data_IF_208369636617
#
_entry.id   IF_208369636617
#
_cell.length_a   1.000
_cell.length_b   1.000
_cell.length_c   1.000
_cell.angle_alpha   90.00
_cell.angle_beta   90.00
_cell.angle_gamma   90.00
#
_symmetry.space_group_name_H-M   'P 1'
#
loop_
_entity.id
_entity.type
_entity.pdbx_description
1 polymer ?
#
# COMPACT_ATOMS: atom_id res chain seq x y z
N UNK A 1 23.37 -53.49 -27.14
CA UNK A 1 22.50 -52.07 -27.18
C UNK A 1 22.63 -51.29 -25.62
N UNK A 2 23.32 -50.32 -25.51
CA UNK A 2 23.92 -50.15 -24.39
C UNK A 2 22.74 -49.97 -23.17
N UNK A 3 22.76 -50.37 -21.89
CA UNK A 3 22.14 -50.31 -20.58
C UNK A 3 22.51 -48.76 -20.31
N UNK A 4 23.76 -48.49 -19.99
CA UNK A 4 24.17 -47.02 -19.78
C UNK A 4 23.88 -46.15 -20.18
N UNK A 5 23.60 -45.98 -21.83
CA UNK A 5 23.17 -44.97 -22.32
C UNK A 5 21.55 -44.51 -22.06
N UNK A 6 20.46 -45.43 -21.45
CA UNK A 6 19.51 -45.65 -20.47
C UNK A 6 19.73 -44.89 -19.30
N UNK A 7 20.72 -45.57 -18.68
CA UNK A 7 20.91 -44.61 -17.43
C UNK A 7 21.21 -43.51 -17.45
N UNK A 8 22.22 -43.05 -18.21
CA UNK A 8 22.75 -41.55 -18.67
C UNK A 8 21.27 -40.30 -18.65
N UNK A 9 20.30 -41.17 -19.60
CA UNK A 9 19.35 -40.26 -20.16
C UNK A 9 18.26 -39.88 -18.64
N UNK A 10 18.45 -41.11 -18.14
CA UNK A 10 17.06 -41.15 -16.77
C UNK A 10 17.86 -40.02 -15.64
N UNK A 11 19.53 -39.85 -15.94
CA UNK A 11 19.75 -39.06 -15.16
C UNK A 11 19.50 -37.51 -15.18
N UNK A 12 19.67 -37.46 -16.53
CA UNK A 12 19.32 -35.94 -16.75
C UNK A 12 17.97 -35.63 -17.04
N UNK A 13 17.02 -36.49 -17.17
CA UNK A 13 15.25 -36.31 -17.02
C UNK A 13 15.44 -36.10 -15.36
N UNK A 14 15.83 -36.85 -14.29
CA UNK A 14 15.91 -36.31 -12.88
C UNK A 14 16.62 -35.28 -12.77
N UNK A 15 17.40 -34.85 -13.08
CA UNK A 15 18.10 -33.51 -12.94
C UNK A 15 17.15 -32.32 -13.52
N UNK A 16 16.59 -32.27 -14.51
CA UNK A 16 15.94 -31.41 -15.24
C UNK A 16 14.67 -31.45 -14.05
N UNK A 17 14.17 -32.39 -13.63
CA UNK A 17 12.72 -32.29 -12.72
C UNK A 17 13.20 -31.46 -11.49
N UNK A 18 14.60 -31.60 -10.88
CA UNK A 18 14.92 -31.43 -9.75
C UNK A 18 15.64 -29.54 -9.91
N UNK A 19 15.88 -28.77 -11.12
CA UNK A 19 15.74 -27.49 -11.23
C UNK A 19 14.09 -26.51 -11.30
N UNK A 20 13.21 -27.78 -11.96
CA UNK A 20 11.91 -27.10 -11.78
C UNK A 20 11.01 -26.99 -10.46
N UNK A 21 11.64 -27.04 -9.59
CA UNK A 21 11.30 -27.01 -7.80
C UNK A 21 11.62 -25.65 -6.95
N UNK A 22 12.59 -24.92 -8.01
CA UNK A 22 12.86 -23.46 -7.44
C UNK A 22 11.96 -22.15 -8.10
N UNK A 23 11.02 -22.77 -9.21
CA UNK A 23 9.90 -21.38 -9.63
C UNK A 23 9.46 -20.96 -8.31
N UNK A 24 9.85 -19.46 -8.35
CA UNK A 24 9.54 -18.76 -6.87
C UNK A 24 7.65 -18.50 -7.61
N UNK A 25 7.02 -19.35 -6.44
CA UNK A 25 5.58 -18.90 -6.01
C UNK A 25 5.51 -17.01 -5.51
N UNK A 26 4.68 -16.82 -6.79
CA UNK A 26 4.27 -15.49 -6.78
C UNK A 26 3.20 -15.91 -6.09
N UNK A 27 2.87 -14.95 -4.75
CA UNK A 27 1.29 -15.17 -3.88
C UNK A 27 0.35 -15.00 -5.30
N UNK A 28 -0.23 -15.66 -5.60
CA UNK A 28 -1.39 -15.63 -6.70
C UNK A 28 -2.60 -15.01 -5.13
N UNK A 29 -3.14 -13.95 -6.47
CA UNK A 29 -4.16 -13.05 -5.23
C UNK A 29 -5.14 -14.36 -4.52
N UNK A 30 -5.66 -14.63 -3.98
CA UNK A 30 -6.34 -15.86 -3.18
C UNK A 30 -7.58 -15.56 -4.39
N UNK A 31 -7.91 -16.62 -4.53
CA UNK A 31 -9.42 -16.88 -5.29
C UNK A 31 -10.41 -16.77 -4.40
N UNK A 32 -10.97 -15.31 -5.27
CA UNK A 32 -11.72 -14.77 -4.54
C UNK A 32 -11.83 -13.51 -3.57
N UNK A 33 -10.40 -12.92 -3.86
CA UNK A 33 -10.07 -11.49 -3.39
C UNK A 33 -11.04 -10.73 -4.62
N UNK A 34 -11.90 -10.14 -3.78
CA UNK A 34 -12.77 -9.07 -4.78
C UNK A 34 -12.05 -7.85 -5.74
N UNK A 35 -12.22 -7.95 -6.67
CA UNK A 35 -11.82 -6.78 -7.46
C UNK A 35 -12.09 -5.32 -7.29
N UNK A 36 -11.03 -5.14 -6.97
CA UNK A 36 -11.01 -3.54 -6.13
C UNK A 36 -12.36 -2.69 -6.06
N UNK A 37 -13.77 -2.60 -7.19
CA UNK A 37 -14.87 -2.67 -7.06
C UNK A 37 -15.67 -3.29 -6.16
N UNK A 38 -15.55 -4.36 -5.53
CA UNK A 38 -16.61 -5.47 -5.17
C UNK A 38 -16.09 -4.99 -3.43
N UNK A 39 -14.81 -5.09 -3.42
CA UNK A 39 -14.07 -5.12 -1.69
C UNK A 39 -14.40 -3.59 -1.72
N UNK A 40 -13.95 -2.59 -2.60
CA UNK A 40 -14.68 -0.95 -2.15
C UNK A 40 -15.80 -0.47 -1.44
N UNK A 41 -17.20 -1.55 -2.38
CA UNK A 41 -18.27 -1.39 -1.37
C UNK A 41 -18.54 -1.35 -0.24
N UNK A 42 -17.62 -3.00 0.72
CA UNK A 42 -17.73 -2.95 2.17
C UNK A 42 -16.84 -1.98 2.97
N UNK A 43 -15.80 -1.14 2.29
CA UNK A 43 -14.83 -0.72 2.57
C UNK A 43 -15.42 1.28 2.40
N UNK A 44 -16.41 1.08 2.25
CA UNK A 44 -16.42 2.95 2.05
C UNK A 44 -17.32 3.20 2.78
N UNK A 45 -17.94 2.70 4.30
CA UNK A 45 -18.45 3.05 5.40
C UNK A 45 -17.09 3.20 6.20
N UNK A 46 -15.94 2.53 5.89
CA UNK A 46 -14.72 2.57 7.31
C UNK A 46 -13.89 3.86 6.99
N UNK A 47 -14.69 4.24 8.49
CA UNK A 47 -13.89 5.61 8.96
C UNK A 47 -12.65 5.36 9.92
N UNK A 48 -12.80 4.19 10.71
CA UNK A 48 -11.55 4.28 11.44
C UNK A 48 -11.13 3.23 11.36
N UNK A 49 -9.36 3.57 10.95
CA UNK A 49 -8.53 2.07 10.76
C UNK A 49 -7.34 2.90 10.92
N UNK A 50 -6.23 1.64 11.81
CA UNK A 50 -4.86 1.61 11.96
C UNK A 50 -4.33 1.20 10.95
N UNK A 51 -2.60 1.79 10.59
CA UNK A 51 -1.75 0.66 9.92
C UNK A 51 -0.93 0.85 10.63
N UNK A 52 -0.01 -0.10 10.91
CA UNK A 52 1.86 0.08 11.57
C UNK A 52 2.74 -0.84 9.98
N UNK A 53 3.71 -0.36 9.61
CA UNK A 53 4.18 -0.99 8.79
C UNK A 53 5.77 0.20 8.75
N UNK A 54 6.36 -0.14 7.32
CA UNK A 54 7.73 0.61 6.90
C UNK A 54 7.18 0.83 5.51
N UNK A 55 8.15 2.07 5.36
CA UNK A 55 8.00 2.78 4.02
C UNK A 55 9.06 3.18 3.45
N UNK A 56 9.68 3.15 2.10
CA UNK A 56 10.84 3.82 1.78
C UNK A 56 10.37 4.55 0.74
N UNK A 57 11.28 5.46 0.50
CA UNK A 57 11.04 7.13 -0.63
C UNK A 57 12.10 7.11 -1.24
N UNK A 58 11.38 7.75 -2.44
CA UNK A 58 12.92 8.09 -3.33
C UNK A 58 11.88 9.68 -4.25
N UNK A 59 12.56 10.98 -4.12
CA UNK A 59 12.52 12.01 -4.55
C UNK A 59 13.83 12.21 -5.20
N UNK A 60 13.38 13.74 -5.78
CA UNK A 60 14.62 14.34 -6.69
C UNK A 60 15.61 14.51 -5.09
N UNK A 61 17.09 14.11 -5.55
CA UNK A 61 17.60 14.97 -4.17
C UNK A 61 17.60 13.97 -2.63
N UNK A 62 16.15 13.46 -2.23
CA UNK A 62 16.49 12.58 -1.15
C UNK A 62 16.06 11.10 -1.35
N UNK A 63 16.42 10.28 -0.67
CA UNK A 63 15.47 8.81 -0.49
C UNK A 63 16.07 8.27 1.00
N UNK A 64 14.89 7.28 1.53
CA UNK A 64 15.38 7.16 2.44
C UNK A 64 13.80 5.92 2.82
N UNK A 65 14.13 5.35 4.40
CA UNK A 65 12.90 4.56 4.81
C UNK A 65 12.75 5.22 6.36
N UNK A 66 11.40 4.99 6.52
CA UNK A 66 10.69 5.13 7.71
C UNK A 66 9.61 3.83 8.49
N UNK A 67 9.70 3.95 9.78
CA UNK A 67 8.88 2.94 10.32
C UNK A 67 7.84 4.22 10.05
N UNK A 68 6.25 3.85 9.77
CA UNK A 68 5.24 4.31 9.80
C UNK A 68 4.02 3.71 10.70
N UNK A 69 3.44 4.32 11.67
CA UNK A 69 2.08 4.27 12.19
C UNK A 69 0.95 5.17 12.32
N UNK A 70 0.01 4.71 11.31
CA UNK A 70 -1.38 5.94 10.83
C UNK A 70 -2.55 5.14 11.69
N UNK A 71 -3.21 6.61 12.28
CA UNK A 71 -4.56 6.04 12.71
C UNK A 71 -5.24 7.15 12.15
N UNK A 72 -6.56 6.84 11.67
CA UNK A 72 -7.29 7.33 10.87
C UNK A 72 -8.68 7.16 11.18
N UNK A 73 -9.55 8.54 11.77
CA UNK A 73 -10.64 8.85 12.55
C UNK A 73 -11.47 9.69 11.80
N UNK A 74 -12.53 9.24 10.62
CA UNK A 74 -12.93 10.28 10.00
C UNK A 74 -12.14 10.80 9.20
N UNK A 75 -12.15 12.39 9.32
CA UNK A 75 -11.14 13.67 8.75
C UNK A 75 -10.32 13.73 9.96
N UNK A 76 -10.55 12.96 11.56
CA UNK A 76 -8.86 13.27 12.16
C UNK A 76 -8.53 12.18 11.93
N UNK A 77 -6.86 12.09 11.91
CA UNK A 77 -5.51 11.12 11.81
C UNK A 77 -4.38 11.83 12.48
N UNK A 78 -3.71 10.98 12.42
CA UNK A 78 -2.06 10.67 13.34
C UNK A 78 -1.21 9.95 12.86
N UNK A 79 -0.31 10.22 12.42
CA UNK A 79 1.03 10.05 11.33
C UNK A 79 2.49 9.93 12.54
N UNK A 80 2.82 8.77 12.72
CA UNK A 80 4.30 8.83 13.07
C UNK A 80 5.18 8.08 12.37
N UNK A 81 6.08 9.15 11.90
CA UNK A 81 7.00 8.65 11.02
C UNK A 81 8.44 8.75 11.68
N UNK A 82 9.56 7.54 11.68
CA UNK A 82 10.44 7.34 12.54
C UNK A 82 11.51 6.46 11.21
N UNK A 83 12.91 7.23 11.54
CA UNK A 83 13.51 7.23 10.46
C UNK A 83 14.63 5.77 11.27
N UNK A 84 15.03 5.11 10.42
CA UNK A 84 16.31 4.32 11.34
C UNK A 84 17.47 5.07 12.20
N UNK A 85 17.54 4.40 13.15
CA UNK A 85 19.10 5.05 13.61
C UNK A 85 18.83 6.22 14.35
N UNK A 86 17.76 7.10 14.71
CA UNK A 86 17.33 8.05 15.20
C UNK A 86 17.46 9.08 14.26
N UNK A 87 17.06 8.93 12.72
CA UNK A 87 17.34 9.87 11.23
C UNK A 87 16.62 10.80 11.50
N UNK A 88 15.59 10.72 12.10
CA UNK A 88 14.35 12.00 12.80
C UNK A 88 13.34 10.64 13.08
N UNK A 89 12.17 11.77 13.87
CA UNK A 89 10.73 11.75 13.87
C UNK A 89 10.47 12.74 13.77
N UNK A 90 9.29 12.22 12.91
CA UNK A 90 8.13 13.46 12.76
C UNK A 90 6.52 12.72 12.96
N UNK A 91 6.01 13.83 13.63
CA UNK A 91 4.16 13.06 14.08
C UNK A 91 3.73 14.15 13.03
N UNK A 92 2.48 13.74 12.52
CA UNK A 92 1.98 14.89 11.99
C UNK A 92 0.38 13.60 12.38
N UNK A 93 -0.58 15.53 12.84
CA UNK A 93 -1.48 15.34 13.68
C UNK A 93 -2.74 16.23 12.71
N UNK A 94 -3.51 15.92 12.41
CA UNK A 94 -4.05 16.35 11.42
C UNK A 94 -6.23 16.16 11.55
N UNK A 95 -6.94 17.37 11.08
CA UNK A 95 -8.43 17.14 10.68
C UNK A 95 -8.47 18.38 9.70
N UNK A 96 -9.94 18.95 9.43
CA UNK A 96 -10.10 19.37 8.61
C UNK A 96 -10.23 21.10 8.87
N UNK A 97 -9.69 21.62 9.95
CA UNK A 97 -9.30 22.56 10.14
C UNK A 97 -7.67 23.05 10.72
N UNK A 98 -7.25 22.17 10.70
CA UNK A 98 -5.62 22.07 11.44
C UNK A 98 -5.12 20.93 11.29
N UNK A 99 -3.14 21.81 10.88
CA UNK A 99 -2.30 20.44 10.93
C UNK A 99 -1.32 20.78 12.32
N UNK A 100 -0.92 20.01 12.87
CA UNK A 100 0.09 19.76 13.96
C UNK A 100 1.14 19.13 13.73
N UNK A 101 2.36 19.46 13.39
CA UNK A 101 3.67 18.37 12.68
C UNK A 101 4.45 19.24 14.02
N UNK A 102 5.29 18.16 14.75
CA UNK A 102 6.32 17.88 15.38
C UNK A 102 7.37 17.09 15.06
N UNK A 103 8.68 17.86 14.76
CA UNK A 103 10.00 17.43 14.19
C UNK A 103 10.87 17.73 14.90
N UNK A 104 11.58 16.73 15.59
CA UNK A 104 13.12 17.35 16.42
C UNK A 104 12.49 18.17 17.67
N UNK A 105 12.14 17.98 18.23
CA UNK A 105 11.00 18.64 19.56
C UNK A 105 10.60 20.50 18.99
N UNK A 106 10.39 19.97 17.72
CA UNK A 106 9.81 21.53 17.68
C UNK A 106 8.11 21.16 17.14
N UNK A 107 7.12 21.67 17.25
CA UNK A 107 5.25 21.80 17.17
C UNK A 107 5.46 22.69 16.29
N UNK A 108 4.49 22.51 15.39
CA UNK A 108 4.15 23.65 14.48
C UNK A 108 3.10 23.77 14.06
N UNK A 109 1.95 24.67 14.77
CA UNK A 109 0.43 24.55 13.91
C UNK A 109 -0.26 25.20 12.92
N UNK A 110 -0.37 24.53 11.95
CA UNK A 110 -0.85 25.15 10.22
C UNK A 110 -2.60 25.16 10.61
N UNK A 111 -2.96 26.14 9.70
CA UNK A 111 -4.03 26.31 9.36
C UNK A 111 -4.32 25.34 8.15
N UNK A 112 -5.33 24.86 8.13
CA UNK A 112 -5.62 23.53 7.04
C UNK A 112 -5.40 23.53 5.31
N UNK A 113 -4.43 23.03 5.17
CA UNK A 113 -3.89 22.55 4.00
C UNK A 113 -2.79 21.17 4.51
N UNK A 114 -3.05 20.47 4.56
CA UNK A 114 -1.96 19.44 5.28
C UNK A 114 -0.47 19.12 4.50
N UNK A 115 -1.07 18.66 2.92
CA UNK A 115 -0.38 18.81 1.84
C UNK A 115 0.33 20.11 1.44
N UNK A 116 0.16 20.74 1.71
CA UNK A 116 0.84 22.33 1.46
C UNK A 116 2.02 22.78 2.79
N UNK A 117 1.62 22.54 3.86
CA UNK A 117 2.32 22.21 5.10
C UNK A 117 3.42 21.10 4.90
N UNK A 118 3.28 19.86 4.43
CA UNK A 118 3.83 18.78 3.86
C UNK A 118 4.85 19.20 3.14
N UNK A 119 4.27 19.67 2.60
CA UNK A 119 5.34 20.13 1.10
C UNK A 119 6.30 20.98 1.38
N UNK A 120 6.20 22.15 2.07
CA UNK A 120 7.17 22.81 2.75
C UNK A 120 7.87 22.04 3.67
N UNK A 121 8.04 21.22 3.98
CA UNK A 121 8.61 20.31 4.95
C UNK A 121 9.31 19.17 4.64
N UNK A 122 8.71 18.40 3.66
CA UNK A 122 9.49 17.28 2.78
C UNK A 122 10.01 17.43 1.27
N UNK A 123 9.30 19.12 1.17
CA UNK A 123 10.08 19.33 -0.24
C UNK A 123 9.24 18.65 -1.64
N UNK A 124 8.02 18.03 -1.05
CA UNK A 124 7.32 17.41 -2.79
C UNK A 124 5.67 17.48 -1.48
N UNK A 125 4.75 17.56 -2.58
CA UNK A 125 3.24 17.20 -2.65
C UNK A 125 2.92 15.84 -2.34
N UNK A 126 2.88 15.46 -0.83
CA UNK A 126 2.54 14.09 -0.57
C UNK A 126 0.75 14.30 -0.57
N UNK A 127 -0.06 13.52 -1.08
CA UNK A 127 -1.22 14.20 -1.20
C UNK A 127 -2.01 12.93 -0.25
N UNK A 128 -1.97 13.60 1.34
CA UNK A 128 -2.39 12.88 2.48
C UNK A 128 -3.74 12.37 2.53
N UNK A 129 -4.72 13.63 1.94
CA UNK A 129 -6.08 12.55 1.56
C UNK A 129 -6.49 11.89 0.48
N UNK A 130 -5.56 11.55 -0.75
CA UNK A 130 -5.98 10.58 -1.78
C UNK A 130 -4.95 9.04 -0.95
N UNK A 131 -4.21 9.30 -0.18
CA UNK A 131 -3.59 7.93 0.30
C UNK A 131 -4.56 7.41 1.05
N UNK A 132 -5.07 8.36 1.88
CA UNK A 132 -5.58 7.51 3.30
C UNK A 132 -7.15 6.35 2.40
N UNK A 133 -7.43 6.46 1.19
CA UNK A 133 -8.24 5.97 0.18
C UNK A 133 -7.46 4.93 -0.55
N UNK A 134 -5.84 5.33 -0.94
CA UNK A 134 -5.80 4.82 -1.96
C UNK A 134 -4.88 3.37 -0.91
N UNK A 135 -4.54 3.65 0.51
CA UNK A 135 -3.99 2.20 0.96
C UNK A 135 -4.58 1.54 1.45
N UNK A 136 -6.37 1.64 1.40
CA UNK A 136 -7.27 0.47 1.15
C UNK A 136 -7.68 0.02 0.06
N UNK A 137 -7.13 0.23 -0.96
CA UNK A 137 -7.34 -0.03 -2.22
C UNK A 137 -8.63 0.68 -3.40
N UNK A 138 -9.19 1.32 -2.27
CA UNK A 138 -10.34 2.63 -2.74
C UNK A 138 -9.23 3.63 -3.51
N UNK A 139 -10.28 4.44 -4.73
CA UNK A 139 -10.12 5.51 -5.13
C UNK A 139 -10.83 6.46 -4.42
N UNK A 140 -10.27 7.67 -3.90
CA UNK A 140 -10.57 8.87 -3.90
C UNK A 140 -11.86 9.55 -4.49
N UNK A 141 -12.92 9.47 -4.17
CA UNK A 141 -14.08 10.14 -4.27
C UNK A 141 -14.06 11.70 -4.70
N UNK A 142 -12.77 12.57 -4.17
CA UNK A 142 -12.65 13.54 -4.35
C UNK A 142 -12.04 14.06 -4.93
N UNK A 143 -11.09 13.28 -5.57
CA UNK A 143 -9.83 13.84 -6.56
C UNK A 143 -10.09 13.01 -7.99
N UNK A 144 -10.97 13.78 -8.71
CA UNK A 144 -10.96 13.02 -10.39
C UNK A 144 -11.53 12.28 -11.13
N UNK A 145 -11.48 11.26 -12.03
CA UNK A 145 -11.72 9.82 -12.20
C UNK A 145 -10.59 8.92 -11.86
N UNK A 146 -11.15 8.01 -11.80
CA UNK A 146 -10.01 6.87 -11.28
C UNK A 146 -10.04 6.13 -12.47
N UNK A 147 -8.78 5.46 -13.01
CA UNK A 147 -8.56 4.12 -13.39
C UNK A 147 -8.22 3.22 -13.09
N UNK A 148 -9.14 1.97 -13.70
CA UNK A 148 -8.20 0.38 -12.72
C UNK A 148 -7.37 0.06 -14.19
N UNK A 149 -6.99 -1.08 -13.49
CA UNK A 149 -5.99 -2.17 -14.51
C UNK A 149 -5.34 -3.06 -13.65
N UNK A 150 -4.83 -3.51 -14.73
CA UNK A 150 -3.87 -4.78 -13.94
C UNK A 150 -1.96 -4.90 -14.79
N UNK A 151 -1.13 -5.19 -14.34
CA UNK A 151 -0.18 -5.16 -14.99
C UNK A 151 0.13 -6.71 -15.29
N UNK A 152 0.61 -6.59 -16.73
CA UNK A 152 0.53 -7.78 -17.64
C UNK A 152 -0.69 -8.19 -17.91
N UNK A 153 -0.85 -9.00 -17.62
CA UNK A 153 -2.67 -10.12 -17.65
C UNK A 153 -3.48 -9.58 -16.69
N UNK A 154 -4.84 -9.92 -17.49
CA UNK A 154 -5.59 -9.60 -16.74
C UNK A 154 -5.91 -10.11 -15.08
N UNK A 155 -5.07 -11.15 -15.15
CA UNK A 155 -4.86 -11.61 -13.28
C UNK A 155 -3.82 -11.10 -12.76
N UNK A 156 -2.98 -10.07 -13.30
CA UNK A 156 -1.78 -9.32 -12.60
C UNK A 156 -1.77 -8.64 -11.61
N UNK A 157 -1.36 -8.16 -11.32
CA UNK A 157 -1.30 -7.03 -9.75
C UNK A 157 -2.24 -5.62 -9.95
N UNK A 158 -3.16 -5.10 -9.01
CA UNK A 158 -4.06 -4.48 -9.84
C UNK A 158 -3.07 -2.80 -9.81
N UNK A 159 -3.72 -2.09 -10.47
CA UNK A 159 -3.23 -0.89 -10.44
C UNK A 159 -4.02 0.55 -10.73
N UNK A 160 -4.42 1.14 -9.77
CA UNK A 160 -5.16 2.09 -10.02
C UNK A 160 -4.44 3.47 -10.60
N UNK A 161 -4.85 4.42 -11.43
CA UNK A 161 -4.37 5.63 -11.70
C UNK A 161 -5.57 6.77 -11.50
N UNK A 162 -5.10 7.58 -10.52
CA UNK A 162 -5.86 8.98 -10.26
C UNK A 162 -5.28 9.99 -10.02
N UNK A 163 -5.35 11.55 -10.10
CA UNK A 163 -4.55 12.74 -10.12
C UNK A 163 -3.18 12.52 -10.18
N UNK A 164 -2.81 11.99 -11.55
CA UNK A 164 -1.55 11.66 -11.93
C UNK A 164 -0.42 10.74 -11.00
N UNK A 165 -0.99 9.80 -9.87
CA UNK A 165 -0.24 8.91 -9.50
C UNK A 165 -0.73 7.65 -10.05
N UNK A 166 0.61 6.76 -10.19
CA UNK A 166 0.23 5.33 -10.22
C UNK A 166 0.20 4.52 -8.97
N UNK A 167 -0.73 3.70 -8.60
CA UNK A 167 -0.73 3.20 -7.72
C UNK A 167 -0.85 1.58 -7.92
N UNK A 168 0.09 0.74 -7.42
CA UNK A 168 -0.13 -0.71 -7.82
C UNK A 168 0.60 -1.29 -6.47
N UNK A 169 -0.96 -2.44 -6.41
CA UNK A 169 -1.16 -3.08 -5.25
C UNK A 169 -0.36 -4.74 -5.63
N UNK A 170 0.60 -5.03 -5.03
CA UNK A 170 1.58 -5.62 -4.86
C UNK A 170 1.36 -7.30 -3.96
N UNK A 171 0.57 -6.37 -3.21
CA UNK A 171 0.14 -7.89 -1.62
C UNK A 171 -0.64 -7.33 -0.90
N UNK A 172 -1.74 -8.78 -0.66
CA UNK A 172 -3.10 -7.99 0.00
C UNK A 172 -2.81 -9.29 1.34
N UNK A 173 -3.60 -8.73 2.80
CA UNK A 173 -3.54 -9.87 3.24
C UNK A 173 -4.02 -10.91 3.68
N UNK A 174 -3.88 -11.68 4.03
CA UNK A 174 -3.93 -12.77 3.75
C UNK A 174 -5.70 -13.82 4.92
N UNK A 175 -5.65 -12.55 5.81
CA UNK A 175 -6.30 -12.97 7.18
C UNK A 175 -7.35 -11.88 7.97
N UNK A 176 -7.53 -10.78 6.74
CA UNK A 176 -9.23 -9.93 7.44
C UNK A 176 -10.31 -10.72 6.49
N UNK A 177 -10.84 -11.81 6.42
CA UNK A 177 -11.82 -11.94 5.93
C UNK A 177 -13.50 -10.90 6.46
N UNK A 178 -14.55 -10.68 5.69
CA UNK A 178 -14.48 -10.47 4.46
C UNK A 178 -13.79 -10.08 3.34
N UNK A 179 -12.87 -8.78 3.53
CA UNK A 179 -12.06 -8.06 2.83
C UNK A 179 -10.80 -7.79 2.99
N UNK A 180 -10.12 -7.97 1.82
CA UNK A 180 -8.51 -8.35 2.00
C UNK A 180 -8.30 -7.02 1.71
N UNK A 181 -7.25 -6.75 2.52
CA UNK A 181 -6.54 -5.30 2.56
C UNK A 181 -5.16 -4.84 1.90
N UNK A 182 -4.56 -4.34 1.56
CA UNK A 182 -3.49 -4.24 0.49
C UNK A 182 -2.19 -4.65 2.07
N UNK A 183 -1.00 -5.54 1.72
CA UNK A 183 -0.28 -5.60 2.65
C UNK A 183 1.05 -5.01 2.17
N UNK A 184 0.62 -4.86 0.54
CA UNK A 184 2.26 -3.92 -0.27
C UNK A 184 1.29 -3.24 -1.39
N UNK A 185 2.08 -1.58 -1.30
CA UNK A 185 1.22 -1.19 -1.87
C UNK A 185 2.75 0.12 -2.86
N UNK A 186 2.81 0.11 -3.74
CA UNK A 186 3.96 1.42 -4.51
C UNK A 186 3.08 2.39 -5.59
N UNK A 187 3.45 3.61 -5.13
CA UNK A 187 3.05 4.67 -5.38
C UNK A 187 3.95 5.58 -5.78
N UNK A 188 3.79 5.85 -7.19
CA UNK A 188 4.36 6.48 -8.35
C UNK A 188 4.01 7.72 -9.28
N UNK A 189 4.60 9.12 -9.11
CA UNK A 189 4.31 10.12 -9.88
C UNK A 189 5.37 10.99 -10.16
N UNK A 190 5.79 10.90 -11.66
CA UNK A 190 7.25 11.67 -12.18
C UNK A 190 8.01 10.99 -11.49
N UNK A 191 9.19 11.46 -10.60
CA UNK A 191 10.22 11.11 -10.07
C UNK A 191 10.57 10.62 -8.29
N UNK A 192 8.83 10.84 -8.00
CA UNK A 192 8.63 10.70 -6.92
C UNK A 192 8.05 9.15 -6.78
N UNK A 193 8.87 8.62 -5.94
CA UNK A 193 8.82 6.45 -5.64
C UNK A 193 8.24 6.55 -3.68
N UNK A 194 7.24 6.18 -3.85
CA UNK A 194 7.27 5.26 -2.53
C UNK A 194 6.31 3.99 -2.35
N UNK A 195 7.61 2.72 -1.42
CA UNK A 195 7.16 1.41 -1.33
C UNK A 195 6.39 1.88 0.19
N UNK A 196 5.54 1.10 0.41
CA UNK A 196 4.61 0.61 1.61
C UNK A 196 4.52 -0.52 1.70
N UNK A 197 5.09 -0.82 2.74
CA UNK A 197 4.90 -2.31 3.62
C UNK A 197 4.18 -1.95 4.52
N UNK A 198 2.70 -2.92 4.98
CA UNK A 198 2.26 -2.58 5.99
C UNK A 198 1.95 -4.45 6.38
N UNK A 199 2.46 -3.99 7.88
CA UNK A 199 2.52 -5.29 8.68
C UNK A 199 1.68 -5.52 9.57
N UNK A 200 0.71 -4.71 9.95
CA UNK A 200 0.19 -4.94 10.87
C UNK A 200 -1.15 -4.07 10.09
N UNK A 201 -2.66 -4.57 10.17
CA UNK A 201 -3.50 -3.67 10.01
C UNK A 201 -4.87 -3.96 11.59
N UNK A 202 -5.31 -2.88 12.17
CA UNK A 202 -6.28 -2.91 12.90
C UNK A 202 -7.77 -1.52 12.38
N UNK A 203 -8.77 -2.98 12.08
CA UNK A 203 -9.77 -2.19 11.22
C UNK A 203 -10.94 -2.83 11.79
N UNK A 204 -11.91 -2.02 12.59
CA UNK A 204 -12.78 -3.12 13.25
C UNK A 204 -14.06 -3.65 12.41
N UNK A 205 -14.39 -4.83 11.77
CA UNK A 205 -15.02 -5.49 10.60
C UNK A 205 -16.67 -5.30 10.73
N UNK A 206 -17.10 -4.74 11.89
CA UNK A 206 -18.39 -3.98 12.47
C UNK A 206 -18.95 -2.17 11.37
N UNK A 207 -17.86 -1.73 11.15
CA UNK A 207 -17.85 -0.80 10.23
C UNK A 207 -18.09 -0.83 8.73
N UNK A 208 -17.87 -2.14 8.42
CA UNK A 208 -17.82 -2.80 6.96
C UNK A 208 -19.09 -2.64 6.56
N UNK A 209 -19.37 -1.69 5.12
CA UNK A 209 -20.55 -1.38 4.44
C UNK A 209 -21.69 -3.14 4.46
N UNK A 210 -22.68 -3.32 4.56
CA UNK A 210 -23.49 -4.98 4.41
C UNK A 210 -23.47 -4.72 2.84
N UNK A 211 -22.99 -5.59 2.70
CA UNK A 211 -22.99 -6.07 1.19
C UNK A 211 -24.18 -7.00 0.87
N UNK A 212 -24.82 -6.22 0.30
CA UNK A 212 -25.98 -6.99 0.09
C UNK A 212 -26.04 -8.25 -0.91
N UNK A 213 -26.52 -9.17 -1.15
CA UNK A 213 -26.60 -10.67 -1.80
C UNK A 213 -28.06 -9.90 -2.54
N UNK A 214 -27.44 -9.44 -3.62
CA UNK A 214 -28.50 -9.33 -5.04
C UNK A 214 -28.71 -10.76 -5.46
#
# INVERSE_FOLDING_TARGET
>A
MNRAARAARWGWVVLMLLLAACAPMRPQRPVGAALPGEAAQALRCVDRWSLRGRAAFRIPGSSGSFRLNWQQQGDRYRLALEGPLGAGAMRIEGDAAEVVVESKGERRVYAAAPELVLAQILGYELPLQSLRYWVLGLSDPHVGPATWGFVGAETGEPVLRQAGWTVRYEEWTPSLSPVFLPARLILEREDIFLRVLIEHWDLDPTQLCPVGRS
#
